data_IF_895469713973
#
_entry.id   IF_895469713973
#
_cell.length_a   1.000
_cell.length_b   1.000
_cell.length_c   1.000
_cell.angle_alpha   90.00
_cell.angle_beta   90.00
_cell.angle_gamma   90.00
#
_symmetry.space_group_name_H-M   'P 1'
#
loop_
_entity.id
_entity.type
_entity.pdbx_description
1 polymer ?
#
# COMPACT_ATOMS: atom_id res chain seq x y z
N UNK A 1 -13.14 -3.05 -16.21
CA UNK A 1 -13.35 -1.67 -15.81
C UNK A 1 -13.23 -1.69 -14.29
N UNK A 2 -12.15 -1.19 -13.95
CA UNK A 2 -11.52 -0.65 -12.21
C UNK A 2 -11.54 1.01 -12.84
N UNK A 3 -12.13 1.33 -12.40
CA UNK A 3 -12.04 2.96 -12.07
C UNK A 3 -11.26 3.69 -11.94
N UNK A 4 -11.57 4.81 -12.27
CA UNK A 4 -10.40 6.49 -12.19
C UNK A 4 -10.80 6.74 -10.76
N UNK A 5 -9.40 6.53 -9.92
CA UNK A 5 -9.41 7.55 -9.04
C UNK A 5 -8.90 6.75 -7.44
N UNK A 6 -7.81 5.87 -7.26
CA UNK A 6 -7.36 5.20 -6.26
C UNK A 6 -5.47 5.75 -6.75
N UNK A 7 -5.70 6.66 -5.84
CA UNK A 7 -3.89 6.90 -5.98
C UNK A 7 -3.41 5.51 -4.99
N UNK A 8 -2.22 5.04 -5.46
CA UNK A 8 -1.46 4.05 -5.05
C UNK A 8 -1.35 3.49 -3.59
N UNK A 9 -2.29 2.77 -3.15
CA UNK A 9 -2.17 2.09 -2.02
C UNK A 9 -1.04 1.89 -1.12
N UNK A 10 -0.12 1.31 -2.30
CA UNK A 10 1.62 0.80 -1.72
C UNK A 10 2.01 1.96 -1.82
N UNK A 11 1.69 3.36 -1.93
CA UNK A 11 3.35 4.33 -1.62
C UNK A 11 3.22 4.70 -0.17
N UNK A 12 4.36 3.93 0.39
CA UNK A 12 4.79 4.12 0.89
C UNK A 12 5.34 5.55 2.10
N UNK A 13 4.69 6.39 2.59
CA UNK A 13 5.43 7.72 3.05
C UNK A 13 6.07 7.28 4.31
N UNK A 14 7.28 7.82 3.93
CA UNK A 14 8.51 7.58 5.19
C UNK A 14 7.98 8.39 6.83
N UNK A 15 7.90 8.04 7.19
CA UNK A 15 7.34 8.73 8.77
C UNK A 15 6.41 9.31 8.95
N UNK A 16 5.35 8.62 7.83
CA UNK A 16 3.52 8.40 8.59
C UNK A 16 3.04 9.68 7.99
N UNK A 17 3.92 10.94 8.00
CA UNK A 17 3.01 11.65 7.83
C UNK A 17 3.57 12.49 6.20
N UNK A 18 2.03 12.64 5.95
CA UNK A 18 1.09 12.65 4.49
C UNK A 18 0.73 11.46 3.64
N UNK A 19 -0.23 11.92 2.55
CA UNK A 19 -0.54 10.90 1.81
C UNK A 19 0.70 10.88 0.42
N UNK A 20 0.81 9.79 -0.24
CA UNK A 20 1.67 9.56 -1.38
C UNK A 20 1.28 10.75 -2.28
N UNK A 21 -0.37 11.19 -2.44
CA UNK A 21 -0.69 12.05 -3.73
C UNK A 21 -0.33 13.63 -3.05
N UNK A 22 0.66 13.44 -1.74
CA UNK A 22 1.13 14.88 -1.49
C UNK A 22 2.64 15.03 -2.21
N UNK A 23 3.19 13.76 -2.40
CA UNK A 23 4.10 13.53 -2.63
C UNK A 23 4.61 13.34 -4.72
N UNK A 24 3.78 12.37 -4.88
CA UNK A 24 2.88 11.81 -6.38
C UNK A 24 1.80 12.13 -6.74
N UNK A 25 1.20 13.74 -6.48
CA UNK A 25 0.17 13.77 -7.18
C UNK A 25 -0.29 13.23 -8.57
N UNK A 26 0.37 12.50 -9.06
CA UNK A 26 -0.32 11.89 -10.94
C UNK A 26 0.73 10.93 -11.12
N UNK A 27 1.04 9.88 -10.41
CA UNK A 27 1.63 8.82 -10.66
C UNK A 27 2.00 8.83 -11.92
N UNK A 28 0.66 8.89 -13.10
CA UNK A 28 0.49 8.32 -14.31
C UNK A 28 1.36 9.31 -15.06
N UNK A 29 1.48 10.36 -14.78
CA UNK A 29 2.02 11.15 -15.63
C UNK A 29 3.57 11.05 -15.52
N UNK A 30 4.18 10.91 -14.22
CA UNK A 30 5.35 10.35 -13.86
C UNK A 30 5.64 9.43 -14.49
N UNK A 31 5.28 7.90 -14.84
CA UNK A 31 5.59 6.96 -15.40
C UNK A 31 5.74 7.20 -16.75
N UNK A 32 4.51 7.84 -17.47
CA UNK A 32 4.80 8.02 -19.17
C UNK A 32 6.04 9.18 -18.92
N UNK A 33 5.92 9.81 -18.14
CA UNK A 33 7.24 10.55 -18.50
C UNK A 33 8.61 10.02 -18.67
N UNK A 34 8.89 9.32 -17.36
CA UNK A 34 10.07 7.96 -17.65
C UNK A 34 10.30 7.01 -18.32
N UNK A 35 9.20 6.45 -18.93
CA UNK A 35 8.82 5.22 -20.03
C UNK A 35 9.12 6.45 -21.33
N UNK A 36 9.14 7.41 -21.89
CA UNK A 36 9.33 8.30 -23.14
C UNK A 36 10.95 8.85 -22.82
N UNK A 37 11.55 8.80 -21.72
CA UNK A 37 12.83 8.62 -21.84
C UNK A 37 13.55 7.92 -21.54
N UNK A 38 13.24 6.60 -21.48
CA UNK A 38 13.67 5.32 -21.97
C UNK A 38 13.83 4.18 -20.72
N UNK A 39 13.33 4.69 -19.48
CA UNK A 39 13.63 4.06 -18.16
C UNK A 39 12.25 3.33 -17.93
N UNK A 40 12.38 2.59 -17.45
CA UNK A 40 11.17 1.46 -16.84
C UNK A 40 10.69 1.88 -15.01
N UNK A 41 9.57 2.08 -15.03
CA UNK A 41 9.35 2.13 -13.34
C UNK A 41 8.77 1.14 -13.01
N UNK A 42 8.96 0.23 -11.71
CA UNK A 42 8.65 -0.49 -11.24
C UNK A 42 8.54 -0.30 -9.59
N UNK A 43 7.06 -0.82 -9.40
CA UNK A 43 6.15 -0.24 -7.84
C UNK A 43 7.10 -1.59 -6.79
N UNK A 44 7.73 -1.10 -5.46
CA UNK A 44 7.54 -2.50 -4.71
C UNK A 44 6.08 -2.55 -4.11
N UNK A 45 5.46 -3.63 -4.30
CA UNK A 45 4.08 -4.36 -3.59
C UNK A 45 4.76 -5.18 -2.27
N UNK A 46 4.69 -5.00 -0.81
CA UNK A 46 4.95 -5.82 0.04
C UNK A 46 3.29 -6.58 0.15
N UNK A 47 3.64 -8.00 0.42
CA UNK A 47 2.55 -8.69 0.75
C UNK A 47 1.81 -8.03 2.57
N UNK A 48 2.41 -7.51 3.24
CA UNK A 48 2.62 -6.91 4.58
C UNK A 48 1.55 -5.97 4.57
N UNK A 49 0.26 -6.37 5.00
CA UNK A 49 -0.87 -5.42 4.98
C UNK A 49 -0.64 -4.19 6.40
N UNK A 50 -0.89 -3.03 6.06
CA UNK A 50 -0.89 -2.19 7.46
C UNK A 50 -2.24 -2.35 8.56
N UNK A 51 -2.06 -3.05 10.00
CA UNK A 51 -3.01 -3.23 10.97
C UNK A 51 -3.60 -1.62 11.34
N UNK A 52 -4.83 -1.40 10.46
CA UNK A 52 -5.52 -0.02 10.69
C UNK A 52 -7.02 0.13 9.91
N UNK A 53 -7.96 0.17 10.98
CA UNK A 53 -9.11 0.34 10.56
C UNK A 53 -9.76 1.25 9.66
N UNK A 54 -10.62 1.63 9.00
CA UNK A 54 -10.59 1.85 7.60
C UNK A 54 -9.68 2.06 6.60
N UNK A 55 -8.52 0.90 6.48
CA UNK A 55 -7.96 1.59 5.41
C UNK A 55 -8.56 0.07 4.85
N UNK A 56 -9.11 0.40 3.55
CA UNK A 56 -9.92 -0.44 2.52
C UNK A 56 -9.52 -2.10 2.41
N UNK A 57 -7.82 -1.94 2.40
CA UNK A 57 -7.18 -3.56 2.02
C UNK A 57 -7.70 -4.07 3.25
N UNK A 58 -7.12 -3.53 4.49
CA UNK A 58 -7.84 -4.27 6.06
C UNK A 58 -8.87 -4.33 5.85
N UNK A 59 -9.95 -3.61 6.02
CA UNK A 59 -11.64 -3.97 6.10
C UNK A 59 -11.52 -5.21 5.57
N UNK A 60 -11.77 -4.89 3.49
CA UNK A 60 -12.15 -6.02 3.01
C UNK A 60 -10.85 -7.64 3.32
N UNK A 61 -10.17 -7.59 3.76
CA UNK A 61 -9.51 -8.90 4.02
C UNK A 61 -10.16 -9.49 5.08
N UNK A 62 -10.48 -8.73 6.34
CA UNK A 62 -11.06 -9.15 7.72
C UNK A 62 -12.15 -9.31 7.03
N UNK A 63 -13.27 -8.74 6.73
CA UNK A 63 -14.45 -9.11 6.27
C UNK A 63 -14.53 -9.92 5.21
N UNK A 64 -13.59 -10.97 4.73
CA UNK A 64 -13.14 -11.79 3.96
C UNK A 64 -12.95 -12.59 4.36
N UNK A 65 -12.19 -12.88 5.50
CA UNK A 65 -11.88 -14.17 6.89
C UNK A 65 -10.37 -14.69 6.13
N UNK A 66 -9.55 -13.49 5.08
CA UNK A 66 -8.28 -13.70 4.59
C UNK A 66 -6.99 -13.63 5.39
N UNK A 67 -7.11 -13.98 6.41
CA UNK A 67 -5.75 -13.72 6.88
C UNK A 67 -4.76 -14.87 7.17
N UNK A 68 -3.50 -14.75 7.50
CA UNK A 68 -2.75 -15.69 7.71
C UNK A 68 -3.06 -15.59 9.40
N UNK A 69 -3.60 -17.29 9.70
CA UNK A 69 -3.73 -17.17 11.51
C UNK A 69 -2.57 -17.66 12.46
N UNK A 70 -2.59 -17.33 13.44
CA UNK A 70 -2.06 -18.29 14.52
C UNK A 70 -2.52 -19.77 14.91
N UNK A 71 -2.29 -20.55 15.84
CA UNK A 71 -2.83 -21.52 16.46
C UNK A 71 -3.81 -21.11 17.75
N UNK A 72 -4.23 -20.00 17.73
CA UNK A 72 -5.06 -19.70 18.51
C UNK A 72 -6.28 -19.29 17.71
N UNK A 73 -6.09 -19.60 16.42
CA UNK A 73 -6.84 -19.02 15.21
C UNK A 73 -7.50 -17.34 14.90
N UNK A 74 -6.34 -16.88 15.58
CA UNK A 74 -6.48 -15.13 15.37
C UNK A 74 -5.12 -15.07 14.33
N UNK A 75 -5.78 -13.89 13.50
CA UNK A 75 -4.82 -13.18 12.67
C UNK A 75 -3.17 -12.95 13.24
N UNK A 76 -2.69 -13.38 12.57
CA UNK A 76 -1.17 -12.75 12.37
C UNK A 76 -0.32 -11.63 12.11
N UNK A 77 -0.55 -10.91 13.38
CA UNK A 77 -0.17 -9.64 13.61
C UNK A 77 1.67 -9.49 13.95
N UNK A 78 2.40 -8.55 13.40
CA UNK A 78 3.95 -8.39 13.41
C UNK A 78 4.03 -7.17 13.78
N UNK A 79 4.35 -6.55 14.80
CA UNK A 79 4.94 -5.30 15.29
C UNK A 79 6.48 -5.31 14.57
N UNK A 80 6.25 -4.10 13.61
CA UNK A 80 7.88 -4.04 12.76
C UNK A 80 8.00 -2.53 13.76
N UNK A 81 9.15 -2.97 14.84
CA UNK A 81 9.87 -1.51 15.65
C UNK A 81 10.45 -0.60 15.04
N UNK A 82 10.35 0.42 14.84
CA UNK A 82 11.12 1.47 14.35
C UNK A 82 12.36 1.77 15.10
N UNK A 83 13.23 1.13 14.72
CA UNK A 83 14.58 1.44 15.86
C UNK A 83 14.98 2.83 15.32
N UNK A 84 14.97 4.06 15.89
CA UNK A 84 15.42 4.86 15.20
C UNK A 84 17.25 5.64 15.79
#
# INVERSE_FOLDING_TARGET
MFGRGASDPFCFVPNGKGKCQDRFPNPKALVNELHLNGFKAIWMLDPGIKHEEGYFVYDSGSKGDVWIQNVDEKPFVVDIPFNT
#
